data_IF_581962172752
#
_entry.id   IF_581962172752
#
_cell.length_a   1.000
_cell.length_b   1.000
_cell.length_c   1.000
_cell.angle_alpha   90.00
_cell.angle_beta   90.00
_cell.angle_gamma   90.00
#
_symmetry.space_group_name_H-M   'P 1'
#
loop_
_entity.id
_entity.type
_entity.pdbx_description
1 polymer ?
#
# COMPACT_ATOMS: atom_id res chain seq x y z
N UNK A 1 9.71 11.14 3.19
CA UNK A 1 10.03 9.64 3.02
C UNK A 1 9.49 9.37 1.25
N UNK A 2 10.25 9.14 0.56
CA UNK A 2 10.08 8.69 -0.91
C UNK A 2 9.07 7.36 -1.37
N UNK A 3 7.86 7.50 -1.69
CA UNK A 3 6.79 6.41 -1.22
C UNK A 3 7.12 5.77 -2.87
N UNK A 4 6.86 4.51 -2.29
CA UNK A 4 7.79 2.98 -2.39
C UNK A 4 7.31 3.02 -3.99
N UNK A 5 6.00 3.50 -4.36
CA UNK A 5 5.46 3.41 -5.85
C UNK A 5 5.75 4.12 -6.89
N UNK A 6 6.31 5.45 -6.13
CA UNK A 6 6.70 7.04 -6.79
C UNK A 6 8.19 6.60 -7.35
N UNK A 7 8.45 6.98 -8.55
CA UNK A 7 9.63 7.07 -9.33
C UNK A 7 9.42 8.62 -9.58
N UNK A 8 10.85 9.81 -9.30
CA UNK A 8 10.87 10.64 -9.88
C UNK A 8 12.25 10.86 -11.05
N UNK A 9 11.29 11.04 -11.89
CA UNK A 9 12.46 11.20 -13.02
C UNK A 9 12.75 12.41 -14.27
N UNK A 10 13.51 12.75 -14.42
CA UNK A 10 13.81 14.77 -14.72
C UNK A 10 12.57 15.55 -13.89
N UNK A 11 12.04 15.40 -13.06
CA UNK A 11 11.51 16.35 -12.19
C UNK A 11 9.62 15.86 -12.08
N UNK A 12 9.85 15.13 -12.99
CA UNK A 12 8.45 14.39 -13.32
C UNK A 12 7.91 13.10 -11.87
N UNK A 13 7.44 12.65 -11.54
CA UNK A 13 6.51 12.32 -10.63
C UNK A 13 5.85 10.98 -11.53
N UNK A 14 6.62 9.64 -11.63
CA UNK A 14 6.20 8.98 -12.38
C UNK A 14 5.67 7.68 -11.37
N UNK A 15 4.53 7.05 -11.56
CA UNK A 15 3.50 6.61 -10.50
C UNK A 15 3.37 5.24 -11.25
N UNK A 16 3.76 3.70 -10.50
CA UNK A 16 3.92 2.57 -10.88
C UNK A 16 2.75 2.25 -10.64
N UNK A 17 1.41 2.14 -11.04
CA UNK A 17 0.01 1.89 -10.52
C UNK A 17 0.06 0.56 -10.94
N UNK A 18 1.00 -0.05 -11.77
CA UNK A 18 0.69 -1.52 -11.67
C UNK A 18 1.16 -2.20 -10.80
N UNK A 19 2.16 -2.18 -10.40
CA UNK A 19 3.03 -2.64 -9.28
C UNK A 19 2.44 -2.44 -7.65
N UNK A 20 1.78 -1.21 -7.95
CA UNK A 20 0.81 -0.88 -6.36
C UNK A 20 -0.36 -1.71 -6.82
N UNK A 21 -0.86 -2.00 -7.91
CA UNK A 21 -2.45 -2.84 -8.20
C UNK A 21 -2.07 -4.01 -7.50
N UNK A 22 -1.12 -5.09 -7.70
CA UNK A 22 -0.65 -6.36 -8.16
C UNK A 22 -0.24 -6.04 -6.33
N UNK A 23 0.61 -5.64 -5.59
CA UNK A 23 0.57 -5.41 -3.98
C UNK A 23 -0.84 -5.32 -3.39
N UNK A 24 -1.43 -4.25 -3.69
CA UNK A 24 -2.56 -4.15 -2.92
C UNK A 24 -3.66 -5.41 -2.89
N UNK A 25 -3.66 -5.82 -4.26
CA UNK A 25 -4.32 -7.48 -4.17
C UNK A 25 -3.83 -8.45 -3.21
N UNK A 26 -2.38 -8.68 -3.35
CA UNK A 26 -1.66 -9.76 -2.88
C UNK A 26 -2.19 -9.27 -1.39
N UNK A 27 -1.48 -8.00 -0.43
CA UNK A 27 -1.94 -7.45 0.69
C UNK A 27 -3.23 -8.03 1.12
N UNK A 28 -4.48 -7.79 0.64
CA UNK A 28 -5.85 -7.82 0.82
C UNK A 28 -5.80 -9.37 1.09
N UNK A 29 -5.03 -9.96 -0.25
CA UNK A 29 -5.21 -11.74 0.23
C UNK A 29 -4.87 -12.42 1.01
N UNK A 30 -3.55 -11.69 1.20
CA UNK A 30 -2.64 -12.11 2.55
C UNK A 30 -3.30 -11.85 3.46
N UNK A 31 -4.12 -10.99 3.95
CA UNK A 31 -4.40 -10.51 5.49
C UNK A 31 -5.86 -11.11 5.77
N UNK A 32 -6.68 -11.51 4.37
CA UNK A 32 -7.81 -12.32 4.52
C UNK A 32 -7.50 -13.70 5.18
N UNK A 33 -6.67 -13.98 4.37
CA UNK A 33 -5.81 -15.28 5.01
C UNK A 33 -5.89 -15.49 6.10
N UNK A 34 -4.85 -14.48 6.48
CA UNK A 34 -4.49 -14.28 8.35
C UNK A 34 -5.59 -14.34 8.41
N UNK A 35 -6.23 -13.26 8.98
CA UNK A 35 -7.76 -13.53 9.23
C UNK A 35 -8.57 -15.08 9.86
N UNK A 36 -8.56 -15.61 8.72
CA UNK A 36 -9.04 -17.36 8.61
C UNK A 36 -8.61 -18.23 9.47
N UNK A 37 -7.13 -18.06 9.15
CA UNK A 37 -6.28 -18.78 10.14
C UNK A 37 -6.36 -18.83 11.07
N UNK A 38 -6.34 -17.31 11.65
CA UNK A 38 -6.73 -17.00 13.52
C UNK A 38 -7.93 -17.08 13.55
N UNK A 39 -8.71 -17.18 12.90
CA UNK A 39 -10.49 -17.98 13.45
C UNK A 39 -10.22 -18.96 13.84
N UNK A 40 -9.92 -20.08 12.45
CA UNK A 40 -10.02 -21.78 12.72
C UNK A 40 -8.86 -21.22 14.34
N UNK A 41 -7.92 -20.94 14.12
CA UNK A 41 -7.58 -22.05 15.20
C UNK A 41 -7.90 -21.04 17.06
N UNK A 42 -8.68 -19.52 17.14
CA UNK A 42 -9.20 -19.31 18.19
C UNK A 42 -10.66 -20.44 18.46
N UNK A 43 -11.26 -20.26 17.61
CA UNK A 43 -12.67 -21.20 17.53
C UNK A 43 -13.12 -22.12 16.93
N UNK A 44 -11.93 -23.31 16.59
CA UNK A 44 -12.15 -24.31 16.13
C UNK A 44 -12.47 -24.99 14.79
N UNK A 45 -13.09 -23.70 14.43
CA UNK A 45 -14.29 -23.71 12.92
C UNK A 45 -13.83 -22.55 11.87
N UNK A 46 -14.14 -22.84 10.23
CA UNK A 46 -14.27 -22.05 9.97
C UNK A 46 -15.28 -20.47 9.76
N UNK A 47 -14.88 -19.61 10.30
CA UNK A 47 -15.83 -18.67 10.20
C UNK A 47 -15.15 -17.54 8.87
N UNK A 48 -16.63 -16.50 8.86
CA UNK A 48 -16.16 -15.81 7.63
C UNK A 48 -15.73 -14.33 8.01
N UNK A 49 -15.97 -14.45 9.29
CA UNK A 49 -15.93 -12.55 9.79
C UNK A 49 -14.61 -12.12 9.70
N UNK A 50 -13.64 -13.16 10.63
CA UNK A 50 -12.27 -12.57 11.12
C UNK A 50 -11.47 -12.12 9.42
N UNK A 51 -11.78 -13.10 8.37
CA UNK A 51 -11.05 -12.98 7.15
C UNK A 51 -11.54 -11.60 6.49
N UNK A 52 -12.60 -10.83 7.01
CA UNK A 52 -13.63 -9.98 6.34
C UNK A 52 -13.03 -8.84 7.12
N UNK A 53 -12.49 -8.72 8.57
CA UNK A 53 -12.04 -8.27 9.58
C UNK A 53 -10.54 -7.41 8.74
N UNK A 54 -10.18 -8.87 8.40
CA UNK A 54 -8.53 -8.86 8.00
C UNK A 54 -8.31 -7.75 6.66
N UNK A 55 -9.29 -8.14 5.61
CA UNK A 55 -9.14 -7.31 4.56
C UNK A 55 -9.84 -6.65 4.72
N UNK A 56 -10.77 -5.82 5.14
CA UNK A 56 -11.05 -4.67 5.37
C UNK A 56 -10.01 -3.67 5.88
N UNK A 57 -9.00 -4.23 6.92
CA UNK A 57 -8.38 -3.70 7.74
C UNK A 57 -6.51 -3.59 6.55
N UNK A 58 -6.41 -4.31 5.45
CA UNK A 58 -5.70 -4.20 4.60
C UNK A 58 -6.36 -2.99 3.28
N UNK A 59 -7.89 -3.29 3.11
CA UNK A 59 -8.07 -1.53 2.42
C UNK A 59 -7.56 -0.90 2.59
N UNK A 60 -8.09 -0.50 4.29
CA UNK A 60 -7.85 0.77 5.03
C UNK A 60 -6.00 1.07 4.69
N UNK A 61 -5.43 -0.30 4.73
CA UNK A 61 -3.64 0.68 4.32
C UNK A 61 -3.45 0.74 2.86
N UNK A 62 -3.88 -0.25 2.03
CA UNK A 62 -3.79 0.26 0.54
C UNK A 62 -4.11 1.88 0.34
N UNK A 63 -5.78 2.15 1.05
CA UNK A 63 -5.97 3.67 0.84
C UNK A 63 -5.50 4.56 1.75
N UNK A 64 -4.91 4.41 2.42
CA UNK A 64 -3.42 5.21 3.40
C UNK A 64 -2.83 5.30 2.61
N UNK A 65 -1.77 4.28 1.67
CA UNK A 65 -0.81 4.54 1.13
C UNK A 65 -0.84 5.12 -0.39
N UNK A 66 -2.47 4.41 -0.88
CA UNK A 66 -2.78 5.56 -1.81
C UNK A 66 -3.21 7.38 -2.31
N UNK A 67 -3.34 7.61 -0.84
CA UNK A 67 -3.32 9.51 0.17
C UNK A 67 -1.60 9.58 -0.03
N UNK A 68 -1.23 8.82 0.16
CA UNK A 68 0.68 9.23 0.01
C UNK A 68 0.95 9.07 -1.16
N UNK A 69 0.73 7.96 -2.14
CA UNK A 69 0.94 8.77 -3.31
C UNK A 69 0.41 9.50 -4.43
N UNK A 70 -0.23 9.80 -3.72
CA UNK A 70 -1.16 10.85 -4.88
C UNK A 70 -0.84 12.25 -4.28
N UNK A 71 -0.94 12.44 -3.05
CA UNK A 71 -0.24 13.51 -1.79
C UNK A 71 1.50 13.87 -2.37
N UNK A 72 1.59 12.80 -2.38
CA UNK A 72 3.22 13.15 -2.84
C UNK A 72 3.30 14.40 -4.16
N UNK A 73 4.16 15.59 -3.84
CA UNK A 73 4.83 16.12 -4.63
C UNK A 73 6.25 16.24 -4.66
N UNK A 74 6.82 15.90 -5.99
CA UNK A 74 8.13 15.69 -5.67
C UNK A 74 8.33 17.49 -5.91
N UNK A 75 9.22 17.59 -4.62
CA UNK A 75 9.94 18.87 -4.23
C UNK A 75 11.28 19.30 -4.71
N UNK A 76 11.09 20.13 -5.80
CA UNK A 76 12.47 20.92 -6.34
C UNK A 76 12.74 21.36 -5.78
N UNK A 77 13.88 20.53 -4.70
CA UNK A 77 15.39 20.78 -4.14
C UNK A 77 16.60 20.97 -4.91
N UNK A 78 16.80 20.14 -6.04
CA UNK A 78 17.77 19.73 -6.28
C UNK A 78 18.60 20.88 -7.31
N UNK A 79 17.73 21.50 -7.81
CA UNK A 79 18.77 22.97 -8.70
C UNK A 79 19.35 23.85 -8.43
N UNK A 80 19.12 24.12 -6.72
CA UNK A 80 19.83 25.24 -6.27
C UNK A 80 21.15 24.83 -5.85
N UNK A 81 21.36 23.56 -5.96
CA UNK A 81 23.23 23.48 -5.06
C UNK A 81 23.92 22.92 -6.18
N UNK A 82 23.68 22.96 -7.53
CA UNK A 82 24.49 23.12 -8.82
C UNK A 82 24.93 24.29 -9.10
N UNK A 83 24.64 25.53 -8.75
CA UNK A 83 25.08 26.90 -8.79
C UNK A 83 25.66 27.48 -8.11
N UNK A 84 26.38 27.05 -7.18
CA UNK A 84 27.22 28.14 -6.29
C UNK A 84 28.81 27.28 -6.44
#
# INVERSE_FOLDING_TARGET
MKPMFVDVRHGEKDVHWLKFLVFSIALIVIAAAIGGVADFLILGFYGYTAPIIGATLAILVVVRLLIRIVGYQPIEVESDIQSS
#
